data_IF_433812530041
#
_entry.id   IF_433812530041
#
_cell.length_a   1.000
_cell.length_b   1.000
_cell.length_c   1.000
_cell.angle_alpha   90.00
_cell.angle_beta   90.00
_cell.angle_gamma   90.00
#
_symmetry.space_group_name_H-M   'P 1'
#
loop_
_entity.id
_entity.type
_entity.pdbx_description
1 polymer ?
#
# COMPACT_ATOMS: atom_id res chain seq x y z
N UNK A 1 1.93 7.39 -3.91
CA UNK A 1 1.33 8.55 -4.85
C UNK A 1 2.02 9.37 -5.14
N UNK A 2 2.37 9.94 -6.86
CA UNK A 2 3.27 10.29 -7.04
C UNK A 2 2.95 12.38 -7.51
N UNK A 3 3.55 13.07 -7.21
CA UNK A 3 3.21 14.34 -7.31
C UNK A 3 2.39 14.90 -8.70
N UNK A 4 2.72 14.28 -9.67
CA UNK A 4 2.16 14.51 -11.02
C UNK A 4 0.47 14.15 -10.74
N UNK A 5 -0.11 13.19 -10.55
CA UNK A 5 -1.01 12.44 -10.09
C UNK A 5 -1.89 13.40 -8.70
N UNK A 6 -1.47 13.44 -8.09
CA UNK A 6 -1.62 14.68 -6.81
C UNK A 6 -2.05 16.08 -7.41
N UNK A 7 -1.09 16.82 -8.42
CA UNK A 7 -1.20 17.84 -8.90
C UNK A 7 -2.30 18.05 -10.16
N UNK A 8 -3.11 16.67 -10.69
CA UNK A 8 -4.26 16.87 -11.55
C UNK A 8 -5.18 16.56 -10.95
N UNK A 9 -5.68 15.42 -9.78
CA UNK A 9 -6.29 15.36 -9.01
C UNK A 9 -7.04 16.88 -8.57
N UNK A 10 -5.44 17.48 -7.82
CA UNK A 10 -6.43 19.14 -7.26
C UNK A 10 -6.85 20.02 -8.57
N UNK A 11 -5.95 20.09 -9.53
CA UNK A 11 -6.43 21.08 -10.71
C UNK A 11 -8.18 20.46 -11.25
N UNK A 12 -8.16 19.12 -11.73
CA UNK A 12 -9.85 18.63 -11.78
C UNK A 12 -10.68 19.30 -10.53
N UNK A 13 -10.28 19.03 -9.31
CA UNK A 13 -11.25 19.58 -8.48
C UNK A 13 -11.08 21.10 -8.35
N UNK A 14 -10.10 21.80 -8.76
CA UNK A 14 -10.21 23.40 -9.12
C UNK A 14 -11.13 23.49 -10.16
N UNK A 15 -11.16 23.09 -11.08
CA UNK A 15 -12.18 23.40 -11.98
C UNK A 15 -13.40 22.85 -12.06
N UNK A 16 -14.23 22.07 -11.32
CA UNK A 16 -15.27 21.23 -11.22
C UNK A 16 -15.98 21.21 -9.88
N UNK A 17 -15.40 21.16 -8.74
CA UNK A 17 -15.68 21.26 -7.42
C UNK A 17 -15.74 19.98 -6.89
N UNK A 18 -15.62 18.98 -7.76
CA UNK A 18 -16.19 17.59 -7.57
C UNK A 18 -14.89 16.90 -6.75
N UNK A 19 -15.51 16.78 -5.18
CA UNK A 19 -14.38 16.09 -3.83
C UNK A 19 -14.37 14.33 -4.23
N UNK A 20 -14.95 13.88 -5.13
CA UNK A 20 -14.98 12.46 -5.14
C UNK A 20 -14.05 11.90 -5.88
N UNK A 21 -13.39 12.88 -7.01
CA UNK A 21 -12.09 12.17 -7.77
C UNK A 21 -10.77 12.33 -6.44
N UNK A 22 -11.00 13.13 -5.66
CA UNK A 22 -9.97 13.31 -4.70
C UNK A 22 -10.20 12.12 -3.41
N UNK A 23 -11.15 11.87 -3.34
CA UNK A 23 -11.54 10.53 -2.51
C UNK A 23 -11.09 9.06 -2.68
N UNK A 24 -11.59 9.26 -4.56
CA UNK A 24 -11.20 7.83 -4.90
C UNK A 24 -9.70 7.94 -4.94
N UNK A 25 -9.27 8.91 -5.30
CA UNK A 25 -7.72 8.57 -5.48
C UNK A 25 -7.13 8.13 -4.08
N UNK A 26 -7.65 8.81 -3.27
CA UNK A 26 -7.04 8.33 -1.63
C UNK A 26 -7.71 6.95 -1.47
N UNK A 27 -8.80 6.56 -1.54
CA UNK A 27 -9.09 5.14 -1.72
C UNK A 27 -8.11 4.06 -2.27
N UNK A 28 -7.88 4.05 -3.88
CA UNK A 28 -6.85 3.28 -4.46
C UNK A 28 -5.43 3.51 -3.96
N UNK A 29 -5.04 4.51 -3.34
CA UNK A 29 -3.50 4.78 -2.65
C UNK A 29 -3.50 3.40 -1.70
N UNK A 30 -4.77 3.70 -0.70
CA UNK A 30 -4.80 2.93 0.50
C UNK A 30 -4.97 1.40 0.13
N UNK A 31 -5.61 1.36 -0.82
CA UNK A 31 -5.51 -0.36 -1.88
C UNK A 31 -4.59 -1.05 -2.04
N UNK A 32 -3.79 0.41 -2.62
CA UNK A 32 -2.58 -0.12 -3.19
C UNK A 32 -0.87 -0.55 -2.04
N UNK A 33 -1.37 0.52 -1.08
CA UNK A 33 -0.34 0.30 0.82
C UNK A 33 -0.75 -1.32 1.11
N UNK A 34 -1.92 -1.40 1.43
CA UNK A 34 -2.44 -2.22 2.24
C UNK A 34 -2.33 -3.73 1.13
N UNK A 35 -1.97 -4.38 -0.08
CA UNK A 35 -1.79 -5.23 -1.36
C UNK A 35 -0.19 -5.00 -0.94
N UNK A 36 0.33 -3.97 -1.09
CA UNK A 36 2.00 -4.32 -0.76
C UNK A 36 2.69 -4.34 0.57
N UNK A 37 1.71 -4.17 1.49
CA UNK A 37 2.09 -5.01 2.79
C UNK A 37 1.76 -6.23 2.92
N UNK A 38 0.52 -6.58 2.26
CA UNK A 38 0.80 -8.27 2.36
C UNK A 38 1.48 -8.94 1.72
N UNK A 39 1.87 -8.48 0.70
CA UNK A 39 2.91 -9.33 -0.25
C UNK A 39 4.47 -9.03 0.79
N UNK A 40 4.68 -8.16 1.88
CA UNK A 40 5.49 -7.82 2.21
C UNK A 40 5.91 -8.79 3.62
N UNK A 41 4.45 -8.86 4.19
CA UNK A 41 4.41 -10.11 5.16
C UNK A 41 4.66 -11.36 5.14
N UNK A 42 4.02 -11.40 3.99
CA UNK A 42 4.30 -12.98 3.02
C UNK A 42 5.68 -13.38 2.92
N UNK A 43 6.37 -12.03 2.54
CA UNK A 43 8.04 -12.73 1.76
C UNK A 43 8.87 -12.79 3.09
N UNK A 44 8.51 -11.87 4.45
CA UNK A 44 9.11 -12.05 5.71
C UNK A 44 8.58 -12.57 6.47
N UNK A 45 7.47 -13.49 6.53
CA UNK A 45 6.56 -13.92 7.41
C UNK A 45 7.00 -15.88 7.93
N UNK A 46 7.47 -16.33 6.74
CA UNK A 46 8.04 -17.58 7.17
C UNK A 46 9.46 -17.97 7.09
N UNK A 47 10.09 -16.95 7.29
CA UNK A 47 11.81 -17.25 8.12
C UNK A 47 12.02 -17.37 9.73
N UNK A 48 10.66 -17.75 10.24
CA UNK A 48 10.78 -18.23 11.65
C UNK A 48 11.24 -19.88 11.59
N UNK A 49 12.55 -19.66 11.32
CA UNK A 49 13.50 -21.14 11.17
C UNK A 49 13.46 -21.62 12.90
N UNK A 50 12.14 -22.15 12.93
CA UNK A 50 12.71 -22.91 14.08
C UNK A 50 13.39 -23.81 14.50
N UNK A 51 14.46 -23.35 15.24
CA UNK A 51 15.81 -24.11 15.69
C UNK A 51 15.74 -25.58 16.16
N UNK A 52 14.90 -26.69 15.27
CA UNK A 52 15.19 -27.92 15.69
C UNK A 52 16.33 -28.54 15.32
N UNK A 53 17.04 -28.61 16.11
CA UNK A 53 18.38 -29.34 16.42
C UNK A 53 18.21 -30.78 17.38
N UNK A 54 18.58 -31.89 16.13
CA UNK A 54 17.93 -32.91 16.62
C UNK A 54 19.42 -33.54 17.39
N UNK A 55 20.68 -32.62 17.42
CA UNK A 55 21.64 -33.54 17.91
C UNK A 55 22.03 -32.49 19.19
N UNK A 56 21.25 -32.21 20.16
CA UNK A 56 21.54 -32.10 21.51
C UNK A 56 20.83 -32.75 22.79
N UNK A 57 21.10 -34.16 22.48
CA UNK A 57 21.50 -35.01 23.85
C UNK A 57 21.77 -36.28 24.12
#
# INVERSE_FOLDING_TARGET
MDKTTKNLAWNTFKQTGNIDTFMELIQVENIEKNMAKNIEEMQYGNNKNEGDNPFGK
#
